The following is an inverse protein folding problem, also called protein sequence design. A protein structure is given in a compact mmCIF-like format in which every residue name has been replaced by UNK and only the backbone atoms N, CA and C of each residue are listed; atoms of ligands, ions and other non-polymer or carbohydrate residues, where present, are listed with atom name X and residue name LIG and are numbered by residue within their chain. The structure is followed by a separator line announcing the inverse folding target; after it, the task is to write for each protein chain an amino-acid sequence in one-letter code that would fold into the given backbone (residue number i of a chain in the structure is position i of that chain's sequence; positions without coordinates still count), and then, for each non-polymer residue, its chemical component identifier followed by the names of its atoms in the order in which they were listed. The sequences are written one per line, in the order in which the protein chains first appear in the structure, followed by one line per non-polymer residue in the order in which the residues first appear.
data_IF_478950298061
#
_entry.id   IF_478950298061
#
_cell.length_a   1.000
_cell.length_b   1.000
_cell.length_c   1.000
_cell.angle_alpha   90.00
_cell.angle_beta   90.00
_cell.angle_gamma   90.00
#
_symmetry.space_group_name_H-M   'P 1'
#
loop_
_entity.id
_entity.type
_entity.pdbx_description
1 polymer ?
#
# COMPACT_ATOMS: atom_id res chain seq x y z
N UNK A 1 -1.99 13.72 -17.71
CA UNK A 1 -0.68 12.92 -17.57
C UNK A 1 0.10 12.52 -16.53
N UNK A 2 0.96 13.37 -15.78
CA UNK A 2 1.80 13.09 -14.97
C UNK A 2 0.67 12.22 -13.10
N UNK A 3 -0.40 12.10 -13.19
CA UNK A 3 -1.31 11.42 -11.95
C UNK A 3 -0.87 10.11 -12.10
N UNK A 4 -0.71 9.86 -13.16
CA UNK A 4 0.00 8.02 -13.24
C UNK A 4 1.19 7.67 -13.08
N UNK A 5 2.00 8.70 -12.80
CA UNK A 5 3.32 8.85 -12.33
C UNK A 5 3.50 8.93 -10.50
N UNK A 6 3.73 7.50 -9.72
CA UNK A 6 4.14 7.83 -8.39
C UNK A 6 5.55 7.66 -8.60
N UNK A 7 6.22 8.98 -7.99
CA UNK A 7 7.67 8.58 -7.19
C UNK A 7 8.07 8.87 -6.33
N UNK A 8 8.67 8.67 -5.55
CA UNK A 8 9.14 7.55 -5.45
C UNK A 8 8.34 6.12 -5.64
N UNK A 9 9.15 5.34 -6.35
CA UNK A 9 7.72 3.83 -6.46
C UNK A 9 8.03 3.11 -5.50
N UNK A 10 7.17 2.10 -5.04
CA UNK A 10 7.25 0.98 -3.79
C UNK A 10 6.63 1.58 -2.41
N UNK A 11 6.25 0.52 -1.89
CA UNK A 11 5.73 0.72 -0.65
C UNK A 11 6.77 1.18 0.46
N UNK A 12 6.75 1.83 1.12
CA UNK A 12 7.77 2.43 2.21
C UNK A 12 8.03 1.42 3.68
N UNK A 13 8.66 0.66 2.95
CA UNK A 13 8.85 -0.54 4.01
C UNK A 13 10.41 -0.14 4.40
N UNK A 14 11.52 0.94 4.30
CA UNK A 14 12.76 1.19 4.56
C UNK A 14 13.88 0.28 3.93
N UNK A 15 13.04 0.13 2.67
CA UNK A 15 14.14 -0.74 1.41
C UNK A 15 15.62 -0.33 1.00
N UNK A 16 16.54 -1.01 1.58
CA UNK A 16 17.99 0.07 0.84
C UNK A 16 18.86 -1.23 0.08
N UNK A 17 18.44 -2.77 0.34
CA UNK A 17 19.36 -3.33 -1.01
C UNK A 17 18.34 -3.95 -2.32
N UNK A 18 18.60 -3.88 -2.84
CA UNK A 18 18.39 -4.50 -4.52
C UNK A 18 17.27 -5.14 -4.25
N UNK A 19 17.01 -6.09 -3.37
CA UNK A 19 15.86 -7.37 -2.95
C UNK A 19 14.51 -6.44 -2.12
N UNK A 20 15.52 -6.00 -1.38
CA UNK A 20 14.25 -5.23 -0.86
C UNK A 20 13.65 -3.92 -1.73
N UNK A 21 14.13 -3.19 -1.96
CA UNK A 21 13.73 -2.28 -3.46
C UNK A 21 12.81 -3.12 -4.60
N UNK A 22 12.71 -3.90 -5.01
CA UNK A 22 12.82 -4.53 -6.23
C UNK A 22 10.82 -5.52 -5.21
N UNK A 23 10.98 -5.95 -3.70
CA UNK A 23 9.94 -5.98 -3.04
C UNK A 23 9.26 -4.85 -2.62
N UNK A 24 9.11 -4.15 -2.25
CA UNK A 24 8.73 -2.81 -2.37
C UNK A 24 8.15 -2.36 -3.56
N UNK A 25 8.23 -2.10 -4.66
CA UNK A 25 7.57 -2.07 -5.84
C UNK A 25 6.67 -3.33 -6.29
N UNK A 26 6.99 -4.64 -6.09
CA UNK A 26 6.15 -5.48 -6.26
C UNK A 26 4.59 -5.34 -5.30
N UNK A 27 4.82 -5.13 -4.41
CA UNK A 27 4.16 -4.93 -3.33
C UNK A 27 3.20 -3.84 -3.42
N UNK A 28 3.70 -2.52 -3.88
CA UNK A 28 2.76 -1.38 -4.71
C UNK A 28 2.19 -2.05 -6.13
N UNK A 29 2.40 -2.61 -6.80
CA UNK A 29 2.29 -2.95 -8.05
C UNK A 29 0.54 -3.77 -7.72
N UNK A 30 0.98 -4.98 -6.74
CA UNK A 30 0.04 -5.39 -6.11
C UNK A 30 -0.97 -4.94 -5.96
N UNK A 31 -0.86 -3.85 -5.12
CA UNK A 31 -1.65 -3.20 -3.82
C UNK A 31 -2.73 -2.36 -5.17
N UNK A 32 -2.01 -1.58 -6.05
CA UNK A 32 -2.96 -1.21 -7.19
C UNK A 32 -3.83 -2.17 -7.62
N UNK A 33 -3.25 -2.86 -8.52
CA UNK A 33 -4.28 -4.28 -9.25
C UNK A 33 -4.99 -4.74 -8.47
N UNK A 34 -4.81 -4.76 -6.94
CA UNK A 34 -5.86 -5.15 -6.24
C UNK A 34 -6.85 -4.29 -5.85
N UNK A 35 -6.36 -3.21 -5.95
CA UNK A 35 -7.37 -2.06 -5.33
C UNK A 35 -7.38 -1.46 -3.94
N UNK A 36 -6.52 -1.99 -3.32
CA UNK A 36 -6.47 -1.80 -2.02
C UNK A 36 -4.82 -1.14 -1.65
N UNK A 37 -5.08 -0.52 -0.37
CA UNK A 37 -4.26 -0.09 0.26
C UNK A 37 -2.48 -0.88 0.91
N UNK A 38 -1.69 -0.28 0.75
CA UNK A 38 -0.40 -1.42 0.79
C UNK A 38 -0.52 -1.14 2.20
N UNK A 39 -1.27 -0.86 3.37
CA UNK A 39 -1.41 -1.23 4.87
C UNK A 39 -0.69 -2.24 5.44
N UNK A 40 -0.65 -2.79 6.47
CA UNK A 40 -0.75 -3.38 7.61
C UNK A 40 -2.22 -4.19 7.98
N UNK A 41 -2.83 -5.00 7.32
CA UNK A 41 -4.26 -6.37 7.26
C UNK A 41 -5.10 -6.01 8.71
N UNK A 42 -4.14 -5.72 10.13
CA UNK A 42 -4.86 -5.67 11.18
C UNK A 42 -5.51 -4.29 11.73
N UNK A 43 -5.14 -2.86 10.27
CA UNK A 43 -5.45 -1.91 10.30
C UNK A 43 -6.86 -2.22 9.74
N UNK A 44 -7.20 -2.75 8.63
CA UNK A 44 -8.62 -3.05 7.96
C UNK A 44 -9.58 -2.92 8.89
N UNK A 45 -9.32 -4.45 10.05
CA UNK A 45 -10.53 -4.89 11.04
C UNK A 45 -10.80 -3.71 11.63
N UNK A 46 -10.17 -2.63 11.82
CA UNK A 46 -10.56 -1.22 12.46
C UNK A 46 -11.06 -0.36 11.55
N UNK A 47 -10.78 -0.05 10.34
CA UNK A 47 -12.13 1.09 9.32
C UNK A 47 -13.33 0.00 9.76
N UNK A 48 -13.12 -1.33 9.10
CA UNK A 48 -14.77 -1.33 9.11
C UNK A 48 -15.52 -1.62 10.52
N UNK A 49 -14.89 -1.75 12.18
CA UNK A 49 -15.20 -1.50 12.92
C UNK A 49 -16.10 -0.11 13.21
N UNK A 50 -15.08 0.85 12.65
CA UNK A 50 -15.89 2.04 13.03
C UNK A 50 -16.54 2.60 12.14
N UNK A 51 -16.39 2.10 10.71
CA UNK A 51 -17.99 1.95 10.00
C UNK A 51 -19.30 1.74 10.55
N UNK A 52 -18.83 0.81 11.28
CA UNK A 52 -20.83 0.34 12.21
C UNK A 52 -21.15 1.00 12.93
N UNK A 53 -20.28 2.49 13.42
CA UNK A 53 -20.29 2.93 14.56
C UNK A 53 -20.70 4.43 14.40
N UNK A 54 -21.33 4.77 13.49
CA UNK A 54 -22.07 6.20 12.99
C UNK A 54 -22.26 6.73 11.83
N UNK A 55 -23.58 6.37 10.96
CA UNK A 55 -25.00 6.84 11.01
C UNK A 55 -26.04 6.39 10.72
#
# INVERSE_FOLDING_TARGET
DMERIRVPVGLDIGADSAAEIALSILAEAVAVRARRPGTPLRDRARVASIEGAGI
#
